data_IF_325314243029
#
_entry.id   IF_325314243029
#
_cell.length_a   1.000
_cell.length_b   1.000
_cell.length_c   1.000
_cell.angle_alpha   90.00
_cell.angle_beta   90.00
_cell.angle_gamma   90.00
#
_symmetry.space_group_name_H-M   'P 1'
#
loop_
_entity.id
_entity.type
_entity.pdbx_description
1 polymer ?
#
# COMPACT_ATOMS: atom_id res chain seq x y z
N UNK A 1 31.59 17.56 -6.21
CA UNK A 1 30.87 17.37 -4.33
C UNK A 1 29.23 17.29 -4.36
N UNK A 2 28.85 15.86 -4.68
CA UNK A 2 27.49 15.55 -4.22
C UNK A 2 26.88 16.58 -3.23
N UNK A 3 25.62 16.64 -3.02
CA UNK A 3 24.52 16.83 -1.86
C UNK A 3 24.79 15.47 -1.02
N UNK A 4 25.30 15.02 -1.05
CA UNK A 4 25.34 13.25 -0.71
C UNK A 4 25.81 12.82 0.40
N UNK A 5 26.83 13.76 1.04
CA UNK A 5 27.80 14.05 2.23
C UNK A 5 26.60 13.71 3.36
N UNK A 6 26.33 11.69 3.16
CA UNK A 6 25.51 11.34 3.91
C UNK A 6 25.68 11.54 6.10
N UNK A 7 26.86 12.22 5.78
CA UNK A 7 27.55 12.28 7.02
C UNK A 7 26.92 13.57 7.64
N UNK A 8 26.22 14.59 6.75
CA UNK A 8 25.47 15.83 6.94
C UNK A 8 24.03 15.38 7.63
N UNK A 9 23.52 16.27 8.79
CA UNK A 9 22.72 15.89 9.46
C UNK A 9 21.25 15.85 8.71
N UNK A 10 21.40 16.87 8.11
CA UNK A 10 20.68 17.18 6.58
C UNK A 10 20.14 16.07 5.87
N UNK A 11 20.84 15.01 5.58
CA UNK A 11 20.80 14.35 4.36
C UNK A 11 19.77 13.11 5.01
N UNK A 12 18.61 13.09 4.35
CA UNK A 12 17.59 11.80 4.15
C UNK A 12 17.29 11.15 3.35
N UNK A 13 17.31 9.60 3.74
CA UNK A 13 17.21 8.31 2.54
C UNK A 13 16.05 7.11 3.18
N UNK A 14 15.61 6.89 2.09
CA UNK A 14 15.13 6.12 2.55
C UNK A 14 13.70 6.10 3.90
N UNK A 15 13.07 7.08 3.84
CA UNK A 15 11.78 8.05 5.05
C UNK A 15 10.64 7.46 4.30
N UNK A 16 10.88 6.47 2.91
CA UNK A 16 9.33 6.16 2.37
C UNK A 16 8.81 4.98 3.41
N UNK A 17 9.36 4.24 4.03
CA UNK A 17 9.30 2.96 4.98
C UNK A 17 8.87 3.80 6.12
N UNK A 18 9.14 5.23 6.79
CA UNK A 18 8.81 5.49 8.33
C UNK A 18 7.72 6.61 7.78
N UNK A 19 6.75 6.98 6.81
CA UNK A 19 5.82 7.63 6.60
C UNK A 19 4.00 6.70 7.16
N UNK A 20 3.51 6.45 7.85
CA UNK A 20 2.64 6.57 8.33
C UNK A 20 2.72 5.40 9.12
N UNK A 21 4.08 4.98 9.80
CA UNK A 21 4.71 3.65 10.60
C UNK A 21 5.03 4.51 11.88
N UNK A 22 4.30 3.44 12.77
CA UNK A 22 4.92 4.30 14.30
C UNK A 22 6.39 4.03 14.64
N UNK A 23 6.55 5.07 14.94
CA UNK A 23 8.29 5.01 15.02
C UNK A 23 8.89 5.38 16.21
N UNK A 24 9.19 4.46 17.04
CA UNK A 24 9.92 3.89 17.85
C UNK A 24 11.20 4.64 18.25
N UNK A 25 11.56 5.39 19.15
CA UNK A 25 13.04 6.20 19.31
C UNK A 25 13.32 7.86 19.02
N UNK A 26 13.85 8.21 18.82
CA UNK A 26 14.51 9.57 18.46
C UNK A 26 14.33 9.69 17.21
N UNK A 27 13.44 10.81 16.77
CA UNK A 27 13.20 11.59 15.50
C UNK A 27 14.53 12.30 15.32
N UNK A 28 15.16 12.06 14.32
CA UNK A 28 16.43 13.12 13.97
C UNK A 28 15.87 14.45 14.24
N UNK A 29 16.76 15.41 14.88
CA UNK A 29 16.59 17.13 15.23
C UNK A 29 17.61 17.63 13.94
N UNK A 30 17.06 18.93 13.64
CA UNK A 30 17.12 19.68 12.38
C UNK A 30 17.44 21.09 13.28
N UNK A 31 18.54 21.56 13.46
CA UNK A 31 18.70 22.80 13.95
C UNK A 31 17.89 22.62 15.30
N UNK A 32 17.94 21.51 16.04
CA UNK A 32 16.96 21.79 17.36
C UNK A 32 15.43 21.50 17.44
N UNK A 33 14.61 21.47 15.58
CA UNK A 33 13.66 21.00 15.39
C UNK A 33 13.47 19.39 15.50
N UNK A 34 12.54 18.58 16.09
CA UNK A 34 12.25 17.29 15.76
C UNK A 34 11.64 16.80 14.22
N UNK A 35 12.13 16.63 13.17
CA UNK A 35 11.72 16.19 11.83
C UNK A 35 11.15 14.40 11.90
N UNK A 36 9.66 14.60 11.18
CA UNK A 36 9.08 13.69 10.87
C UNK A 36 9.50 12.81 9.44
N UNK A 37 9.19 11.82 9.49
CA UNK A 37 9.18 10.68 7.69
C UNK A 37 8.30 11.95 6.95
N UNK A 38 7.12 11.99 7.48
CA UNK A 38 6.30 12.78 6.65
C UNK A 38 6.65 13.77 6.22
N UNK A 39 7.10 14.64 6.90
CA UNK A 39 7.54 16.06 6.66
C UNK A 39 8.55 16.25 5.69
N UNK A 40 9.65 15.24 5.48
CA UNK A 40 10.14 14.83 4.72
C UNK A 40 10.42 14.76 3.52
N UNK A 41 8.97 13.36 3.52
CA UNK A 41 8.46 13.07 2.36
C UNK A 41 7.63 14.22 1.35
N UNK A 42 6.43 14.82 2.23
CA UNK A 42 6.42 16.57 1.82
C UNK A 42 7.39 17.46 1.06
N UNK A 43 8.44 17.49 1.69
CA UNK A 43 9.59 19.06 1.12
C UNK A 43 9.87 17.64 -0.34
N UNK A 44 9.76 16.56 -0.48
CA UNK A 44 10.53 15.46 -1.30
C UNK A 44 9.41 16.02 -2.75
N UNK A 45 8.18 15.79 -2.27
CA UNK A 45 6.99 15.53 -3.20
C UNK A 45 7.20 17.32 -4.21
N UNK A 46 6.85 17.95 -3.13
CA UNK A 46 6.77 19.43 -3.09
C UNK A 46 7.97 19.75 -3.87
N UNK A 47 9.28 19.76 -3.87
CA UNK A 47 10.75 19.66 -4.61
C UNK A 47 10.35 18.78 -6.32
N UNK A 48 9.64 17.95 -5.85
CA UNK A 48 9.57 17.14 -7.70
C UNK A 48 8.51 17.86 -8.43
N UNK A 49 7.52 18.29 -7.73
CA UNK A 49 6.31 18.93 -8.94
C UNK A 49 6.68 20.46 -8.82
N UNK A 50 7.53 21.31 -8.22
CA UNK A 50 8.18 22.59 -8.30
C UNK A 50 9.14 21.95 -9.42
N UNK A 51 9.63 21.53 -9.56
CA UNK A 51 11.01 21.36 -10.69
C UNK A 51 10.30 21.34 -12.18
N UNK A 52 8.97 19.97 -11.83
CA UNK A 52 8.45 19.45 -12.99
C UNK A 52 7.91 20.72 -13.57
N UNK A 53 7.12 21.73 -12.77
CA UNK A 53 5.96 23.02 -13.10
C UNK A 53 7.41 23.99 -14.06
N UNK A 54 8.50 24.17 -13.17
CA UNK A 54 9.62 25.18 -13.65
C UNK A 54 10.02 24.59 -15.47
N UNK A 55 10.50 23.14 -15.15
CA UNK A 55 10.68 22.09 -17.05
C UNK A 55 9.52 22.55 -17.87
N UNK A 56 8.44 22.65 -17.69
CA UNK A 56 7.32 22.76 -17.95
C UNK A 56 6.72 24.20 -18.71
N UNK A 57 7.58 24.81 -18.01
CA UNK A 57 7.52 26.53 -17.93
C UNK A 57 8.69 26.70 -19.05
N UNK A 58 9.67 26.03 -18.88
CA UNK A 58 10.98 26.32 -19.99
C UNK A 58 10.76 25.73 -21.55
N UNK A 59 9.73 24.55 -21.04
CA UNK A 59 9.65 24.27 -22.60
C UNK A 59 8.27 25.01 -23.10
N UNK A 60 7.69 25.85 -22.64
CA UNK A 60 6.74 26.81 -23.66
C UNK A 60 5.57 26.05 -23.25
N UNK A 61 5.33 24.90 -22.66
CA UNK A 61 4.27 23.72 -22.54
C UNK A 61 3.21 24.52 -21.45
N UNK A 62 1.93 23.98 -21.91
CA UNK A 62 0.62 24.64 -20.41
C UNK A 62 0.82 24.13 -19.12
N UNK A 63 0.39 24.59 -18.10
CA UNK A 63 0.25 23.76 -16.84
C UNK A 63 0.13 22.30 -16.45
N UNK A 64 0.96 22.14 -15.66
CA UNK A 64 0.65 20.59 -14.97
C UNK A 64 -0.97 20.76 -14.84
N UNK A 65 -1.83 20.28 -15.64
CA UNK A 65 -3.00 19.98 -15.10
C UNK A 65 -3.49 18.90 -14.28
N UNK A 66 -2.56 17.98 -14.58
CA UNK A 66 -2.93 16.48 -14.15
C UNK A 66 -1.57 15.75 -13.08
N UNK A 67 -2.05 15.24 -12.44
CA UNK A 67 -0.78 14.64 -11.71
C UNK A 67 -1.34 13.06 -11.33
N UNK A 68 -0.54 11.64 -11.75
CA UNK A 68 -0.96 10.43 -11.48
C UNK A 68 0.25 10.06 -10.24
N UNK A 69 -0.23 9.82 -9.05
CA UNK A 69 0.63 9.34 -7.85
C UNK A 69 0.57 7.89 -7.95
N UNK A 70 1.50 6.91 -8.13
CA UNK A 70 1.15 5.24 -7.85
C UNK A 70 1.83 5.05 -6.31
N UNK A 71 1.11 4.14 -6.27
CA UNK A 71 0.67 4.05 -4.45
C UNK A 71 1.20 2.82 -4.13
N UNK A 72 1.73 1.89 -3.29
CA UNK A 72 1.80 0.44 -2.97
C UNK A 72 0.62 0.27 -2.07
N UNK A 73 -0.21 -1.13 -2.38
CA UNK A 73 -1.43 -1.20 -2.59
C UNK A 73 -1.12 -1.65 -0.49
N UNK A 74 -0.39 -1.75 -0.34
CA UNK A 74 -0.35 -2.02 1.22
C UNK A 74 0.28 -0.81 2.16
N UNK A 75 -0.10 0.66 1.07
CA UNK A 75 0.10 1.65 2.07
C UNK A 75 -1.03 1.66 3.38
N UNK A 76 -0.79 1.56 4.55
CA UNK A 76 -1.41 2.40 5.72
C UNK A 76 -2.17 3.20 5.50
N UNK A 77 -3.08 3.43 5.81
CA UNK A 77 -4.41 4.19 5.46
C UNK A 77 -3.49 5.63 5.88
N UNK A 78 -2.43 5.51 7.35
CA UNK A 78 -1.67 7.17 7.69
C UNK A 78 -1.13 7.11 6.42
N UNK A 79 -0.81 6.75 5.28
CA UNK A 79 0.65 6.76 4.54
C UNK A 79 -0.37 7.56 2.77
N UNK A 80 -1.64 7.18 2.78
CA UNK A 80 -2.46 7.43 1.90
C UNK A 80 -3.19 8.74 1.99
N UNK A 81 -3.46 9.19 3.85
CA UNK A 81 -4.01 9.88 4.20
C UNK A 81 -3.24 11.07 4.50
N UNK A 82 -1.92 11.11 4.77
CA UNK A 82 -0.35 11.99 4.39
C UNK A 82 -0.75 12.46 3.05
N UNK A 83 -0.47 11.38 1.87
CA UNK A 83 -0.14 12.04 0.85
C UNK A 83 -1.35 12.57 0.42
N UNK A 84 -2.45 12.15 0.83
CA UNK A 84 -3.67 13.04 0.30
C UNK A 84 -3.74 14.76 0.81
N UNK A 85 -3.49 14.47 2.00
CA UNK A 85 -3.23 15.94 2.87
C UNK A 85 -2.51 16.75 1.74
N UNK A 86 -1.18 16.21 1.66
CA UNK A 86 -0.38 16.42 0.30
C UNK A 86 -1.01 17.37 -0.75
N UNK A 87 -1.64 16.50 -1.49
CA UNK A 87 -2.45 16.54 -2.62
C UNK A 87 -3.37 17.60 -2.28
N UNK A 88 -3.68 17.55 -1.64
CA UNK A 88 -4.31 19.23 -1.24
C UNK A 88 -4.03 20.43 -1.51
N UNK A 89 -2.58 20.49 -1.22
CA UNK A 89 -1.83 21.60 -1.45
C UNK A 89 -0.92 21.72 -2.70
N UNK A 90 -1.17 21.01 -3.06
CA UNK A 90 -0.19 20.74 -4.57
C UNK A 90 -1.19 21.83 -5.75
N UNK A 91 -0.33 22.50 -6.72
CA UNK A 91 -0.35 23.74 -7.58
C UNK A 91 -1.17 22.46 -9.13
N UNK A 92 -1.99 21.48 -8.54
CA UNK A 92 -2.55 20.94 -9.94
C UNK A 92 -3.58 20.69 -9.96
N UNK A 93 -4.63 20.72 -10.88
CA UNK A 93 -6.08 20.79 -11.22
C UNK A 93 -6.74 19.47 -10.46
N UNK A 94 -5.86 18.55 -10.82
CA UNK A 94 -6.14 16.93 -10.78
C UNK A 94 -4.91 15.98 -10.35
N UNK A 95 -5.12 15.55 -8.78
CA UNK A 95 -4.62 14.44 -8.38
C UNK A 95 -5.22 13.27 -8.50
N UNK A 96 -4.39 12.37 -9.06
CA UNK A 96 -5.32 10.73 -9.21
C UNK A 96 -4.15 9.84 -8.31
N UNK A 97 -4.68 9.12 -7.80
CA UNK A 97 -3.95 7.71 -7.30
C UNK A 97 -3.90 6.40 -7.98
N UNK A 98 -3.08 5.48 -8.06
CA UNK A 98 -3.02 4.38 -8.94
C UNK A 98 -1.98 3.26 -7.92
N UNK A 99 -2.95 2.26 -7.91
CA UNK A 99 -1.86 1.19 -7.26
C UNK A 99 -0.95 0.76 -8.14
N UNK A 100 0.70 0.77 -7.56
CA UNK A 100 1.78 -0.02 -8.30
C UNK A 100 1.48 -1.73 -9.18
N UNK A 101 1.01 -2.15 -8.59
CA UNK A 101 0.72 -3.57 -9.38
C UNK A 101 -0.61 -3.45 -10.65
N UNK A 102 -1.34 -2.41 -10.61
CA UNK A 102 -2.46 -2.07 -11.63
C UNK A 102 -1.39 -1.26 -12.43
N UNK A 103 -0.43 -0.45 -12.21
CA UNK A 103 0.47 0.26 -13.18
C UNK A 103 1.26 -0.37 -13.81
N UNK A 104 2.04 -0.97 -13.06
CA UNK A 104 2.76 -2.65 -13.87
C UNK A 104 2.34 -3.28 -15.18
N UNK A 105 0.69 -3.48 -14.88
CA UNK A 105 -0.47 -4.24 -15.79
C UNK A 105 -0.20 -3.26 -16.86
N UNK A 106 -0.77 -2.43 -16.85
CA UNK A 106 -0.96 -1.14 -17.72
C UNK A 106 0.24 -1.35 -18.43
N UNK A 107 1.47 -0.46 -17.85
CA UNK A 107 2.99 -0.39 -18.48
C UNK A 107 3.47 -1.68 -18.99
N UNK A 108 3.41 -3.11 -19.01
CA UNK A 108 3.73 -3.99 -19.70
C UNK A 108 2.84 -4.04 -21.00
N UNK A 109 1.41 -3.55 -21.34
CA UNK A 109 0.59 -3.50 -22.29
C UNK A 109 -0.18 -4.76 -22.51
N UNK A 110 -0.62 -5.28 -21.17
CA UNK A 110 -0.97 -6.73 -21.47
C UNK A 110 -2.69 -6.95 -21.88
N UNK A 111 -3.09 -7.97 -22.65
CA UNK A 111 -4.17 -8.10 -22.85
C UNK A 111 -5.12 -8.09 -21.93
N UNK A 112 -6.59 -7.82 -22.32
CA UNK A 112 -7.65 -7.75 -21.59
C UNK A 112 -8.46 -9.35 -20.91
N UNK A 113 -8.70 -9.90 -19.71
CA UNK A 113 -8.98 -10.78 -19.33
C UNK A 113 -7.72 -11.35 -18.72
N UNK A 114 -6.64 -11.35 -18.91
CA UNK A 114 -5.35 -12.03 -18.43
C UNK A 114 -5.05 -12.42 -16.58
N UNK A 115 -4.66 -13.05 -16.03
CA UNK A 115 -4.68 -12.89 -14.85
C UNK A 115 -3.02 -13.17 -14.47
N UNK A 116 -2.48 -12.01 -13.72
CA UNK A 116 -1.05 -11.63 -13.97
C UNK A 116 -0.60 -11.63 -12.49
N UNK A 117 0.65 -12.26 -11.95
CA UNK A 117 1.29 -11.67 -11.05
C UNK A 117 2.15 -11.06 -11.42
N UNK A 118 2.54 -9.57 -9.87
CA UNK A 118 3.69 -8.52 -10.45
C UNK A 118 3.85 -8.84 -9.38
N UNK A 119 5.00 -8.93 -9.38
CA UNK A 119 6.65 -9.13 -8.36
C UNK A 119 7.10 -7.53 -8.84
N UNK A 120 6.70 -6.79 -7.40
CA UNK A 120 7.32 -5.62 -7.26
C UNK A 120 8.54 -5.71 -6.40
N UNK A 121 9.63 -5.62 -6.75
CA UNK A 121 10.60 -5.73 -5.49
C UNK A 121 11.83 -4.58 -5.95
N UNK A 122 11.13 -3.17 -4.85
CA UNK A 122 12.37 -2.29 -4.66
C UNK A 122 13.53 -2.33 -4.08
N UNK A 123 14.15 -1.29 -3.72
CA UNK A 123 15.11 -0.72 -2.92
C UNK A 123 14.33 -1.05 -1.07
N UNK A 124 12.98 -0.97 -1.22
CA UNK A 124 12.30 -0.79 0.17
C UNK A 124 11.64 -1.80 0.77
N UNK A 125 11.10 -2.24 -0.33
CA UNK A 125 9.52 -3.57 -0.64
C UNK A 125 9.70 -4.32 -1.54
N UNK A 126 9.09 -5.49 -0.85
CA UNK A 126 9.32 -6.72 -2.22
C UNK A 126 7.22 -6.94 -1.72
N UNK A 127 6.33 -6.62 -2.48
CA UNK A 127 5.13 -6.49 -2.91
C UNK A 127 4.87 -7.61 -4.10
N UNK A 128 4.21 -8.92 -4.16
CA UNK A 128 3.65 -9.32 -4.87
C UNK A 128 1.79 -9.71 -5.27
N UNK A 129 1.45 -9.54 -5.94
CA UNK A 129 0.22 -8.63 -6.43
C UNK A 129 -0.33 -9.64 -7.12
N UNK A 130 -1.42 -10.42 -7.20
CA UNK A 130 -2.18 -11.12 -8.10
C UNK A 130 -3.73 -10.32 -8.93
N UNK A 131 -3.48 -9.60 -10.13
CA UNK A 131 -4.08 -8.42 -10.94
C UNK A 131 -5.00 -9.16 -12.27
N UNK A 132 -6.33 -8.98 -12.19
CA UNK A 132 -6.65 -9.53 -13.39
C UNK A 132 -7.34 -8.08 -14.23
N UNK A 133 -7.03 -8.12 -15.51
CA UNK A 133 -7.66 -6.88 -16.52
C UNK A 133 -8.99 -7.80 -16.79
N UNK A 134 -10.22 -6.81 -16.26
CA UNK A 134 -11.23 -7.21 -16.77
C UNK A 134 -12.08 -6.46 -17.65
N UNK A 135 -12.80 -6.86 -18.80
CA UNK A 135 -13.87 -5.85 -19.53
C UNK A 135 -15.15 -5.73 -18.80
N UNK A 136 -15.67 -4.84 -18.74
CA UNK A 136 -16.76 -4.82 -18.21
C UNK A 136 -16.96 -4.93 -16.91
N UNK A 137 -17.65 -3.68 -16.08
CA UNK A 137 -18.52 -4.23 -14.51
C UNK A 137 -20.24 -4.71 -14.71
N UNK A 138 -19.79 -5.78 -16.04
CA UNK A 138 -21.09 -6.24 -16.14
C UNK A 138 -21.13 -7.86 -15.24
N UNK A 139 -21.81 -8.03 -14.30
CA UNK A 139 -22.74 -8.73 -13.30
C UNK A 139 -21.98 -9.24 -12.38
N UNK A 140 -23.14 -8.81 -10.93
CA UNK A 140 -22.53 -8.83 -9.12
C UNK A 140 -21.34 -9.25 -8.38
N UNK A 141 -19.91 -8.66 -9.70
CA UNK A 141 -19.03 -8.96 -8.90
C UNK A 141 -17.93 -7.74 -8.91
N UNK A 142 -17.56 -7.11 -7.83
CA UNK A 142 -17.07 -5.71 -7.63
C UNK A 142 -15.79 -6.00 -8.27
N UNK A 143 -15.29 -4.74 -9.30
CA UNK A 143 -13.62 -4.59 -9.71
C UNK A 143 -12.69 -4.14 -8.22
N UNK A 144 -11.51 -4.20 -8.18
CA UNK A 144 -10.47 -3.26 -7.01
C UNK A 144 -9.31 -2.96 -7.76
N UNK A 145 -9.38 -2.14 -8.35
CA UNK A 145 -8.53 -0.70 -8.95
C UNK A 145 -8.83 0.80 -8.67
N UNK A 146 -8.24 1.17 -7.81
CA UNK A 146 -7.83 2.55 -7.30
C UNK A 146 -7.82 3.39 -8.20
N UNK A 147 -8.63 5.08 -7.89
CA UNK A 147 -8.08 6.26 -8.32
C UNK A 147 -9.06 7.13 -7.46
N UNK A 148 -8.31 7.72 -6.58
CA UNK A 148 -8.58 8.78 -5.56
C UNK A 148 -8.79 10.64 -6.73
N UNK A 149 -10.37 10.70 -6.76
CA UNK A 149 -10.15 12.10 -7.56
C UNK A 149 -10.48 13.28 -6.17
N UNK A 150 -9.55 14.03 -6.34
CA UNK A 150 -9.87 15.45 -5.09
C UNK A 150 -9.98 16.56 -6.51
N UNK A 151 -10.67 17.33 -6.02
CA UNK A 151 -10.76 18.85 -6.61
C UNK A 151 -12.44 18.65 -7.55
N UNK A 152 -13.51 19.49 -7.18
CA UNK A 152 -14.49 19.42 -7.59
C UNK A 152 -14.37 20.38 -8.88
N UNK A 153 -14.32 20.40 -9.95
CA UNK A 153 -14.83 21.15 -11.64
C UNK A 153 -14.92 19.65 -12.65
N UNK A 154 -16.29 19.00 -12.59
CA UNK A 154 -16.38 18.64 -14.42
C UNK A 154 -15.97 18.52 -15.36
N UNK A 155 -15.25 18.14 -15.92
CA UNK A 155 -15.40 18.49 -17.29
C UNK A 155 -15.50 17.02 -18.11
N UNK A 156 -16.93 16.79 -18.92
CA UNK A 156 -16.68 15.85 -20.17
C UNK A 156 -16.99 14.59 -20.01
N UNK A 157 -18.77 14.56 -19.89
CA UNK A 157 -19.51 13.94 -20.47
C UNK A 157 -18.94 13.58 -22.25
N UNK A 158 -18.12 12.70 -22.88
CA UNK A 158 -18.19 12.27 -24.16
C UNK A 158 -16.72 12.16 -24.42
N UNK A 159 -16.70 10.49 -23.93
CA UNK A 159 -15.82 9.82 -24.73
C UNK A 159 -16.53 8.34 -24.54
N UNK A 160 -16.62 7.69 -25.74
CA UNK A 160 -17.02 6.29 -25.88
C UNK A 160 -16.07 5.21 -25.72
N UNK A 161 -14.89 5.82 -25.53
CA UNK A 161 -13.70 4.60 -24.99
C UNK A 161 -14.16 3.63 -24.04
N UNK A 162 -14.18 2.78 -23.88
CA UNK A 162 -14.14 1.37 -23.23
C UNK A 162 -13.38 1.61 -22.00
N UNK A 163 -13.80 1.17 -20.98
CA UNK A 163 -13.60 2.13 -19.47
C UNK A 163 -12.91 0.30 -19.39
N UNK A 164 -11.39 0.28 -18.82
CA UNK A 164 -10.39 -0.90 -18.66
C UNK A 164 -10.07 -0.51 -16.60
N UNK A 165 -10.70 -1.97 -15.89
CA UNK A 165 -11.10 -1.89 -14.59
C UNK A 165 -9.91 -3.10 -14.24
N UNK A 166 -8.65 -2.78 -13.56
CA UNK A 166 -7.86 -4.01 -13.17
C UNK A 166 -8.57 -4.32 -11.87
N UNK A 167 -8.46 -5.98 -11.31
CA UNK A 167 -9.01 -6.34 -10.17
C UNK A 167 -7.55 -6.96 -9.24
N UNK A 168 -7.37 -6.47 -8.10
CA UNK A 168 -6.50 -7.07 -7.56
C UNK A 168 -7.34 -8.39 -6.53
N UNK A 169 -6.59 -9.93 -7.11
CA UNK A 169 -7.22 -10.80 -6.45
C UNK A 169 -6.40 -11.19 -5.26
N UNK A 170 -5.47 -10.93 -4.63
CA UNK A 170 -4.19 -11.37 -3.59
C UNK A 170 -3.20 -10.45 -4.02
N UNK A 171 -2.60 -10.52 -2.59
CA UNK A 171 -1.57 -9.27 -2.31
C UNK A 171 -0.96 -10.02 -0.86
N UNK A 172 0.44 -10.11 -0.89
CA UNK A 172 1.34 -10.54 -0.14
C UNK A 172 2.57 -9.01 -0.07
N UNK A 173 3.00 -8.29 1.04
CA UNK A 173 4.01 -7.55 1.47
C UNK A 173 5.22 -8.18 1.95
N UNK A 174 6.17 -7.63 2.10
CA UNK A 174 7.50 -7.41 3.34
C UNK A 174 8.13 -6.55 2.97
N UNK A 175 8.82 -6.12 4.32
CA UNK A 175 9.62 -5.20 4.36
C UNK A 175 10.98 -6.20 3.78
N UNK A 176 11.18 -6.19 2.56
CA UNK A 176 12.79 -7.06 2.02
C UNK A 176 12.55 -6.29 0.90
N UNK A 177 13.86 -5.57 0.79
CA UNK A 177 14.49 -5.02 -0.44
C UNK A 177 15.66 -4.94 -0.66
N UNK A 178 16.57 -4.04 -1.63
CA UNK A 178 17.55 -3.63 -2.00
C UNK A 178 18.51 -3.56 -0.84
N UNK A 179 18.36 -2.35 -0.29
CA UNK A 179 18.81 -1.69 1.02
C UNK A 179 19.45 -2.52 2.21
N UNK A 180 18.32 -3.65 2.25
CA UNK A 180 18.39 -4.62 3.56
C UNK A 180 19.55 -5.88 2.66
N UNK A 181 19.65 -5.66 1.38
CA UNK A 181 20.76 -6.62 0.64
C UNK A 181 22.15 -5.93 0.86
N UNK A 182 22.18 -4.90 0.67
CA UNK A 182 23.28 -3.90 0.80
C UNK A 182 24.18 -3.72 2.29
N UNK A 183 23.60 -3.70 3.14
CA UNK A 183 23.26 -3.93 4.60
C UNK A 183 24.15 -5.15 5.09
N UNK A 184 23.47 -6.62 4.32
CA UNK A 184 24.34 -7.60 4.57
C UNK A 184 25.42 -7.46 3.77
N UNK A 185 25.95 -7.58 2.69
CA UNK A 185 27.00 -6.89 2.11
C UNK A 185 28.04 -5.90 2.86
N UNK A 186 27.60 -5.23 2.95
CA UNK A 186 28.50 -4.48 4.22
C UNK A 186 28.87 -5.21 5.51
N UNK A 187 28.18 -6.22 6.00
CA UNK A 187 28.38 -6.54 7.26
C UNK A 187 29.06 -7.88 6.92
N UNK A 188 29.20 -8.00 5.61
CA UNK A 188 30.05 -9.59 5.40
C UNK A 188 31.31 -8.66 5.52
N UNK A 189 31.43 -7.66 4.69
CA UNK A 189 33.08 -6.80 4.60
C UNK A 189 33.13 -6.30 5.80
N UNK A 190 32.23 -6.17 7.13
CA UNK A 190 32.86 -5.50 8.36
C UNK A 190 33.49 -7.21 8.72
N UNK A 191 33.45 -7.96 8.51
CA UNK A 191 33.49 -9.41 9.25
C UNK A 191 34.94 -10.08 8.58
N UNK A 192 34.41 -9.87 7.01
CA UNK A 192 35.67 -10.91 6.43
C UNK A 192 36.89 -9.62 6.32
N UNK A 193 37.08 -8.44 5.93
CA UNK A 193 38.08 -7.12 5.98
C UNK A 193 38.23 -6.01 7.10
N UNK A 194 37.07 -6.13 7.84
CA UNK A 194 37.15 -5.43 9.19
C UNK A 194 37.04 -3.95 8.56
N UNK A 195 35.89 -3.46 7.55
CA UNK A 195 35.43 -2.46 6.80
C UNK A 195 34.60 -1.72 8.24
N UNK A 196 34.73 -0.57 8.35
CA UNK A 196 33.91 0.35 9.22
C UNK A 196 32.43 0.26 8.30
N UNK A 197 31.68 0.57 9.28
CA UNK A 197 30.20 0.13 9.05
C UNK A 197 30.48 2.17 8.84
N UNK A 198 29.61 2.34 7.28
CA UNK A 198 29.61 3.77 6.57
C UNK A 198 28.49 3.75 5.82
N UNK A 199 28.10 5.07 5.74
CA UNK A 199 27.54 5.18 4.07
C UNK A 199 27.85 4.93 3.39
N UNK A 200 28.89 5.50 3.09
CA UNK A 200 30.07 4.88 2.12
C UNK A 200 30.49 3.70 1.67
N UNK A 201 30.89 2.77 2.52
CA UNK A 201 30.48 1.80 2.31
C UNK A 201 29.35 0.65 2.12
N UNK A 202 27.99 1.62 2.64
CA UNK A 202 26.89 1.00 2.10
C UNK A 202 26.69 1.54 0.48
N UNK A 203 27.41 2.42 -0.17
CA UNK A 203 26.92 3.28 -1.13
C UNK A 203 28.35 1.89 -2.24
N UNK A 204 29.38 2.01 -1.57
CA UNK A 204 30.35 0.68 -2.43
C UNK A 204 29.54 -0.61 -2.30
N UNK A 205 28.66 -0.99 -1.53
CA UNK A 205 28.19 -2.33 -1.45
C UNK A 205 27.16 -2.51 -2.53
N UNK A 206 26.47 -0.93 -2.53
CA UNK A 206 25.42 -0.70 -3.50
C UNK A 206 25.68 -1.12 -5.06
N UNK A 207 26.86 -0.17 -5.18
CA UNK A 207 27.53 -0.74 -6.46
C UNK A 207 27.82 -1.78 -6.93
N UNK A 208 28.66 -2.80 -5.97
CA UNK A 208 28.89 -3.62 -6.16
C UNK A 208 27.91 -5.02 -6.67
N UNK A 209 26.83 -4.78 -5.67
CA UNK A 209 25.44 -5.49 -5.94
C UNK A 209 24.98 -5.33 -7.09
N UNK A 210 24.71 -4.37 -7.70
CA UNK A 210 24.23 -3.99 -9.03
C UNK A 210 25.26 -4.80 -10.06
N UNK A 211 26.78 -4.36 -10.10
CA UNK A 211 26.98 -5.33 -11.02
C UNK A 211 27.46 -6.73 -10.80
N UNK A 212 27.34 -7.05 -10.36
CA UNK A 212 26.76 -8.54 -10.06
C UNK A 212 26.07 -9.13 -10.43
N UNK A 213 25.00 -8.09 -10.38
CA UNK A 213 23.18 -8.42 -11.48
C UNK A 213 23.59 -8.05 -12.90
N UNK A 214 25.17 -7.90 -13.35
CA UNK A 214 25.08 -8.28 -15.25
C UNK A 214 26.66 -8.99 -15.23
N UNK A 215 27.41 -8.81 -14.41
CA UNK A 215 28.82 -9.32 -14.30
C UNK A 215 29.14 -10.56 -13.05
N UNK A 216 29.84 -11.62 -13.33
CA UNK A 216 30.02 -12.68 -12.53
C UNK A 216 30.99 -12.61 -11.38
N UNK A 217 31.89 -11.32 -11.67
CA UNK A 217 32.51 -10.36 -10.18
C UNK A 217 32.49 -9.08 -10.40
N UNK A 218 32.77 -8.44 -9.56
CA UNK A 218 33.21 -7.35 -9.24
C UNK A 218 34.11 -6.41 -8.50
N UNK A 219 34.41 -5.30 -8.72
CA UNK A 219 35.32 -4.75 -7.71
C UNK A 219 35.15 -3.22 -7.57
N UNK A 220 34.94 -2.77 -6.46
CA UNK A 220 34.83 -1.72 -6.04
C UNK A 220 35.58 -0.44 -5.64
N UNK A 221 36.62 0.45 -5.64
CA UNK A 221 37.54 1.12 -5.59
C UNK A 221 37.41 2.15 -4.83
N UNK A 222 37.30 2.92 -3.64
CA UNK A 222 37.62 4.17 -3.91
C UNK A 222 38.77 4.50 -2.69
N UNK A 223 39.11 5.88 -2.97
CA UNK A 223 40.57 6.50 -2.16
C UNK A 223 39.94 8.21 -1.93
N UNK A 224 40.20 8.63 -1.07
CA UNK A 224 40.24 9.52 -0.08
C UNK A 224 41.46 10.53 -0.50
N UNK A 225 41.55 11.05 -0.79
CA UNK A 225 42.79 12.43 -1.17
C UNK A 225 42.63 13.14 -0.02
N UNK A 226 41.88 13.47 0.97
CA UNK A 226 42.18 14.40 2.60
C UNK A 226 42.40 13.42 3.76
N UNK A 227 41.78 12.17 3.65
CA UNK A 227 42.04 11.45 4.91
C UNK A 227 42.98 10.04 4.46
N UNK A 228 43.72 10.31 2.88
CA UNK A 228 44.45 9.03 2.68
C UNK A 228 43.47 7.67 2.81
N UNK A 229 42.38 7.64 3.36
CA UNK A 229 41.74 5.99 3.35
C UNK A 229 40.75 5.57 1.95
N UNK A 230 42.04 4.01 2.16
CA UNK A 230 41.21 3.56 0.46
C UNK A 230 40.40 2.49 0.90
N UNK A 231 39.37 2.05 0.12
CA UNK A 231 38.41 1.13 -0.01
C UNK A 231 38.82 0.07 -1.07
N UNK A 232 38.63 -1.08 -0.98
CA UNK A 232 38.56 -1.61 -2.06
C UNK A 232 37.66 -3.09 -1.63
N UNK A 233 36.38 -3.37 -2.34
CA UNK A 233 35.54 -4.31 -1.94
C UNK A 233 35.33 -5.08 -3.58
N UNK A 234 35.61 -6.73 -3.26
CA UNK A 234 35.41 -7.05 -4.32
C UNK A 234 34.89 -8.84 -4.06
N UNK A 235 33.93 -9.17 -4.60
CA UNK A 235 32.88 -9.88 -4.56
C UNK A 235 32.43 -10.80 -5.93
N UNK A 236 32.38 -12.30 -6.12
CA UNK A 236 32.14 -12.97 -7.17
C UNK A 236 30.24 -13.34 -6.72
N UNK A 237 29.58 -13.73 -7.70
CA UNK A 237 28.15 -14.09 -7.81
C UNK A 237 28.11 -15.24 -6.56
N UNK A 238 28.86 -16.08 -6.85
CA UNK A 238 28.94 -17.81 -6.09
C UNK A 238 28.95 -17.03 -4.56
N UNK A 239 29.81 -16.19 -3.79
CA UNK A 239 29.37 -15.52 -3.03
C UNK A 239 28.60 -14.42 -2.48
N UNK A 240 27.99 -14.27 -3.17
CA UNK A 240 26.80 -13.11 -3.13
C UNK A 240 25.30 -13.99 -2.75
N UNK A 241 25.17 -15.02 -3.52
CA UNK A 241 24.88 -15.64 -3.55
C UNK A 241 24.67 -16.31 -2.37
N UNK A 242 25.91 -16.93 -1.50
CA UNK A 242 25.70 -17.64 -0.53
C UNK A 242 25.36 -16.59 0.94
N UNK A 243 25.51 -15.49 0.52
CA UNK A 243 24.77 -14.25 1.63
C UNK A 243 23.86 -14.81 1.29
N UNK A 244 23.02 -14.50 0.33
CA UNK A 244 21.76 -14.21 0.07
C UNK A 244 21.27 -15.58 0.91
N UNK A 245 21.73 -16.64 0.85
CA UNK A 245 21.30 -17.65 1.64
C UNK A 245 21.37 -17.94 3.16
N UNK A 246 22.79 -17.43 3.10
CA UNK A 246 23.02 -17.46 4.96
C UNK A 246 21.98 -16.61 5.90
N UNK A 247 21.30 -15.54 5.40
CA UNK A 247 19.87 -14.74 5.09
C UNK A 247 18.91 -15.26 4.87
N UNK A 248 18.57 -16.39 4.64
CA UNK A 248 17.38 -16.83 4.50
C UNK A 248 16.49 -16.51 3.22
N UNK A 249 16.73 -15.61 2.49
CA UNK A 249 16.78 -15.04 1.10
C UNK A 249 15.81 -15.53 0.53
N UNK A 250 16.04 -16.94 0.12
CA UNK A 250 15.16 -17.51 -0.38
C UNK A 250 14.02 -18.07 -0.18
N UNK A 251 14.08 -18.40 1.34
CA UNK A 251 13.08 -18.99 2.27
C UNK A 251 11.65 -17.75 2.65
N UNK A 252 12.68 -17.01 2.88
CA UNK A 252 11.62 -15.57 3.17
C UNK A 252 10.95 -15.45 1.43
N UNK A 253 10.89 -15.34 0.16
CA UNK A 253 10.58 -15.28 -0.90
C UNK A 253 10.11 -16.62 -1.00
N UNK A 254 9.79 -17.40 -0.75
CA UNK A 254 9.06 -18.80 -0.88
C UNK A 254 8.06 -18.57 -0.06
N UNK A 255 8.07 -18.02 0.77
CA UNK A 255 6.98 -18.34 2.14
C UNK A 255 5.79 -17.26 1.69
N UNK A 256 5.94 -15.81 0.81
CA UNK A 256 5.80 -14.93 0.45
C UNK A 256 4.89 -15.04 -0.84
N UNK A 257 5.60 -16.30 -1.41
CA UNK A 257 4.92 -16.75 -2.86
C UNK A 257 3.92 -18.01 -2.71
N UNK A 258 3.80 -18.43 -1.71
CA UNK A 258 3.01 -19.60 -1.19
C UNK A 258 2.27 -18.92 -0.45
N UNK A 259 2.26 -17.66 0.29
CA UNK A 259 1.01 -16.89 0.77
C UNK A 259 0.23 -16.55 0.07
N UNK A 260 0.99 -15.84 -1.41
CA UNK A 260 -0.34 -15.28 -2.42
C UNK A 260 -0.97 -16.43 -3.21
N UNK A 261 -0.15 -17.32 -3.55
CA UNK A 261 -0.45 -18.73 -4.02
C UNK A 261 -2.30 -18.88 -3.42
N UNK A 262 -2.01 -19.44 -2.32
CA UNK A 262 -3.32 -19.56 -1.29
C UNK A 262 -3.87 -18.79 -1.36
N UNK A 263 -3.69 -17.43 -1.02
CA UNK A 263 -4.85 -16.35 -1.88
C UNK A 263 -5.52 -16.19 -2.45
N UNK A 264 -4.89 -16.42 -3.93
CA UNK A 264 -5.10 -17.06 -5.29
C UNK A 264 -6.13 -17.97 -5.28
N UNK A 265 -5.71 -19.03 -4.62
CA UNK A 265 -6.62 -20.17 -4.35
C UNK A 265 -8.17 -20.41 -4.11
N UNK A 266 -7.64 -19.71 -2.85
CA UNK A 266 -9.40 -18.89 -2.33
C UNK A 266 -10.45 -18.31 -3.37
N UNK A 267 -9.60 -17.55 -4.17
CA UNK A 267 -10.78 -16.72 -5.41
C UNK A 267 -10.36 -17.59 -6.47
N UNK A 268 -9.89 -18.84 -6.34
CA UNK A 268 -10.29 -20.02 -7.83
C UNK A 268 -9.53 -19.85 -8.47
N UNK A 269 -8.46 -19.63 -8.10
CA UNK A 269 -7.28 -19.30 -9.32
C UNK A 269 -6.01 -20.85 -8.94
N UNK A 270 -6.15 -21.21 -9.84
CA UNK A 270 -4.06 -21.93 -9.55
C UNK A 270 -3.25 -21.19 -10.56
N UNK A 271 -2.09 -21.86 -10.31
CA UNK A 271 -0.64 -21.42 -11.14
C UNK A 271 -0.96 -21.41 -12.65
N UNK A 272 -1.81 -22.51 -12.99
CA UNK A 272 -1.25 -22.50 -14.42
C UNK A 272 -2.61 -21.39 -15.08
N UNK A 273 -3.59 -20.79 -14.47
CA UNK A 273 -4.25 -19.73 -14.59
C UNK A 273 -3.65 -18.57 -14.58
N UNK A 274 -2.66 -18.45 -14.19
CA UNK A 274 -1.45 -17.03 -14.35
C UNK A 274 -0.84 -17.24 -15.65
N UNK A 275 -1.53 -15.87 -16.60
CA UNK A 275 -0.90 -15.73 -17.76
C UNK A 275 0.65 -15.39 -17.76
N UNK A 276 0.90 -14.56 -16.58
CA UNK A 276 1.99 -13.58 -17.09
C UNK A 276 2.32 -13.24 -15.58
N UNK A 277 3.65 -13.34 -15.12
CA UNK A 277 4.34 -13.13 -13.94
C UNK A 277 5.28 -11.36 -14.78
N UNK A 278 5.23 -10.44 -13.90
CA UNK A 278 5.42 -8.60 -14.33
C UNK A 278 6.07 -8.69 -13.37
N UNK A 279 8.03 -9.16 -13.28
CA UNK A 279 9.05 -8.04 -12.75
C UNK A 279 9.55 -6.68 -12.77
N UNK A 280 9.07 -5.99 -11.43
CA UNK A 280 8.99 -4.25 -11.27
C UNK A 280 10.10 -4.24 -10.32
N UNK A 281 10.82 -3.25 -10.01
CA UNK A 281 11.75 -2.73 -9.49
C UNK A 281 12.95 -3.24 -9.72
N UNK A 282 13.98 -2.54 -8.86
CA UNK A 282 15.76 -2.69 -9.20
C UNK A 282 16.30 -4.07 -8.90
N UNK A 283 15.37 -4.31 -7.43
CA UNK A 283 15.92 -6.02 -6.95
C UNK A 283 15.56 -7.07 -7.66
N UNK A 284 14.95 -7.06 -8.76
CA UNK A 284 14.23 -8.15 -9.87
C UNK A 284 15.61 -8.31 -11.21
N UNK A 285 16.58 -7.50 -10.83
CA UNK A 285 17.79 -7.50 -11.97
C UNK A 285 18.38 -8.33 -11.52
N UNK A 286 18.61 -8.70 -10.18
CA UNK A 286 19.28 -10.43 -9.69
C UNK A 286 19.10 -11.48 -9.86
N UNK A 287 20.22 -11.73 -10.87
CA UNK A 287 19.44 -13.51 -11.57
C UNK A 287 19.54 -14.39 -10.43
N UNK A 288 19.75 -14.31 -9.53
CA UNK A 288 18.97 -15.25 -8.24
C UNK A 288 17.72 -14.87 -8.30
N UNK A 289 17.45 -13.89 -7.99
CA UNK A 289 15.68 -13.87 -7.76
C UNK A 289 15.28 -14.20 -9.05
N UNK A 290 15.72 -13.77 -10.26
CA UNK A 290 14.73 -14.38 -11.69
C UNK A 290 15.03 -15.98 -11.90
N UNK A 291 15.66 -16.55 -11.31
CA UNK A 291 16.27 -18.04 -11.09
C UNK A 291 14.73 -18.59 -10.36
N UNK A 292 14.79 -17.77 -8.81
CA UNK A 292 13.96 -18.39 -8.14
C UNK A 292 12.45 -18.25 -8.77
N UNK A 293 12.25 -17.20 -9.62
CA UNK A 293 10.90 -16.72 -10.34
C UNK A 293 10.28 -17.86 -10.73
N UNK A 294 11.68 -18.64 -12.03
CA UNK A 294 11.50 -19.15 -13.16
C UNK A 294 11.38 -21.02 -12.28
N UNK A 295 11.19 -20.69 -10.87
CA UNK A 295 11.05 -22.29 -10.04
C UNK A 295 9.21 -22.40 -10.29
N UNK A 296 8.39 -21.78 -10.19
CA UNK A 296 7.18 -21.42 -10.26
C UNK A 296 6.58 -21.34 -11.55
N UNK A 297 7.13 -20.78 -12.25
CA UNK A 297 6.55 -20.58 -13.71
C UNK A 297 7.26 -20.47 -14.56
N UNK A 298 6.78 -20.91 -15.90
CA UNK A 298 7.40 -20.97 -17.01
C UNK A 298 8.07 -19.73 -17.46
N UNK A 299 9.61 -19.70 -18.02
CA UNK A 299 10.18 -18.81 -18.37
C UNK A 299 9.68 -17.48 -19.58
N UNK A 300 8.73 -18.27 -20.67
CA UNK A 300 8.28 -17.25 -21.26
C UNK A 300 6.46 -16.55 -20.78
N UNK A 301 6.14 -17.33 -19.64
CA UNK A 301 5.40 -16.00 -18.86
C UNK A 301 5.89 -14.64 -18.10
N UNK A 302 7.25 -14.84 -17.94
CA UNK A 302 8.45 -14.23 -17.16
C UNK A 302 8.53 -13.08 -17.54
N UNK A 303 7.68 -11.60 -17.58
CA UNK A 303 8.40 -10.05 -18.40
C UNK A 303 9.10 -9.29 -17.30
N UNK A 304 10.08 -8.73 -17.91
CA UNK A 304 11.22 -8.27 -17.31
C UNK A 304 12.11 -7.05 -17.92
N UNK A 305 11.06 -6.57 -19.18
CA UNK A 305 11.79 -6.08 -20.12
C UNK A 305 11.92 -4.38 -19.45
N UNK A 306 11.04 -4.47 -18.70
CA UNK A 306 10.60 -2.75 -18.42
C UNK A 306 11.04 -2.49 -17.10
N UNK A 307 11.63 -2.97 -15.67
CA UNK A 307 11.21 -3.05 -15.07
C UNK A 307 11.34 -1.49 -13.32
N UNK A 308 12.13 -0.99 -14.32
CA UNK A 308 12.57 0.68 -13.90
C UNK A 308 10.57 1.61 -14.39
N UNK A 309 10.45 1.21 -15.45
CA UNK A 309 9.37 2.13 -16.03
C UNK A 309 8.26 1.56 -16.21
N UNK A 310 8.04 0.09 -15.91
CA UNK A 310 6.05 0.12 -16.05
C UNK A 310 5.45 0.72 -15.69
N UNK A 311 5.67 0.69 -14.14
CA UNK A 311 4.76 1.59 -13.18
C UNK A 311 4.69 3.03 -13.60
N UNK A 312 5.56 3.94 -13.99
CA UNK A 312 5.11 4.98 -14.48
C UNK A 312 4.64 5.01 -15.81
N UNK A 313 4.83 4.30 -16.78
CA UNK A 313 4.36 4.36 -17.92
C UNK A 313 2.81 3.66 -18.14
N UNK A 314 2.24 3.00 -16.99
CA UNK A 314 1.16 2.24 -17.13
C UNK A 314 0.12 3.54 -16.16
N UNK A 315 1.17 4.07 -14.93
CA UNK A 315 0.11 5.17 -14.86
C UNK A 315 -0.29 6.54 -15.43
N UNK A 316 0.55 6.83 -16.93
CA UNK A 316 0.34 7.63 -17.79
C UNK A 316 -0.59 6.94 -18.69
N UNK A 317 -0.88 5.63 -19.33
CA UNK A 317 -1.73 5.17 -20.04
C UNK A 317 -3.21 5.67 -19.58
N UNK A 318 -3.19 5.64 -17.81
CA UNK A 318 -4.84 6.06 -17.60
C UNK A 318 -5.41 7.48 -17.89
N UNK A 319 -4.48 8.32 -18.69
CA UNK A 319 -5.16 9.92 -19.02
C UNK A 319 -5.37 9.52 -20.47
N UNK A 320 -5.99 8.60 -21.05
CA UNK A 320 -6.32 8.42 -22.65
C UNK A 320 -7.83 7.39 -22.07
N UNK A 321 -8.68 7.89 -21.65
CA UNK A 321 -10.19 7.34 -21.36
C UNK A 321 -10.61 6.23 -20.09
N UNK A 322 -9.27 6.17 -19.67
CA UNK A 322 -10.16 5.23 -18.38
C UNK A 322 -10.62 5.81 -17.30
N UNK A 323 -12.16 5.29 -16.98
CA UNK A 323 -12.60 6.14 -16.10
C UNK A 323 -12.42 5.02 -14.74
N UNK A 324 -12.70 5.41 -13.93
CA UNK A 324 -11.90 4.68 -12.32
C UNK A 324 -12.95 4.41 -11.43
N UNK A 325 -13.59 3.26 -10.87
CA UNK A 325 -14.37 3.70 -9.87
C UNK A 325 -13.51 3.31 -7.90
N UNK A 326 -13.37 4.05 -7.04
CA UNK A 326 -13.39 3.71 -6.02
C UNK A 326 -13.74 2.83 -5.09
N UNK A 327 -12.80 2.02 -4.96
CA UNK A 327 -13.05 0.97 -3.32
C UNK A 327 -12.49 1.07 -2.01
N UNK A 328 -13.39 0.39 -1.25
CA UNK A 328 -12.85 0.26 -0.09
C UNK A 328 -11.69 -0.60 0.37
N UNK A 329 -10.79 -0.64 1.16
CA UNK A 329 -9.55 -1.37 1.89
C UNK A 329 -10.06 -2.44 2.40
N UNK A 330 -10.94 -1.80 3.53
CA UNK A 330 -11.19 -2.73 5.04
C UNK A 330 -12.55 -3.26 4.86
N UNK A 331 -12.58 -4.32 5.76
CA UNK A 331 -14.19 -4.46 6.17
C UNK A 331 -14.13 -3.33 7.52
N UNK A 332 -15.73 -2.82 7.50
CA UNK A 332 -16.11 -2.11 8.09
C UNK A 332 -17.73 -3.47 8.98
N UNK A 333 -17.23 -3.45 10.82
CA UNK A 333 -18.15 -3.80 11.17
C UNK A 333 -18.85 -3.41 12.16
N UNK A 334 -19.92 -4.42 12.43
CA UNK A 334 -20.37 -3.76 13.98
C UNK A 334 -19.86 -4.84 14.85
N UNK A 335 -20.34 -4.10 16.34
CA UNK A 335 -19.47 -5.00 17.40
C UNK A 335 -20.92 -5.33 18.17
N UNK A 336 -20.69 -6.76 17.82
CA UNK A 336 -21.95 -7.51 19.12
C UNK A 336 -21.38 -8.81 20.21
N UNK A 337 -22.62 -8.96 20.98
CA UNK A 337 -22.62 -10.27 21.87
C UNK A 337 -22.48 -11.09 21.17
N UNK A 338 -21.07 -11.95 21.55
CA UNK A 338 -21.08 -13.62 20.81
C UNK A 338 -21.54 -14.54 22.61
N UNK A 339 -22.78 -14.83 22.19
CA UNK A 339 -23.35 -15.49 23.57
C UNK A 339 -22.84 -17.00 23.66
N UNK A 340 -22.02 -17.53 22.62
CA UNK A 340 -21.36 -18.66 22.42
C UNK A 340 -19.99 -18.45 23.27
N UNK A 341 -19.67 -17.75 22.86
CA UNK A 341 -18.16 -17.85 23.07
C UNK A 341 -18.07 -16.85 24.45
N UNK A 342 -19.30 -15.92 24.95
CA UNK A 342 -19.28 -15.16 25.80
C UNK A 342 -18.44 -13.88 26.25
N UNK A 343 -18.28 -13.63 24.74
CA UNK A 343 -17.26 -12.48 24.33
C UNK A 343 -17.41 -11.29 23.35
N UNK A 344 -17.39 -10.06 23.15
CA UNK A 344 -17.35 -9.27 21.83
C UNK A 344 -16.98 -9.81 20.37
N UNK A 345 -17.69 -9.52 19.78
CA UNK A 345 -16.92 -10.19 18.21
C UNK A 345 -17.48 -9.65 17.54
N UNK A 346 -17.01 -9.65 16.02
CA UNK A 346 -17.21 -8.33 15.36
C UNK A 346 -17.89 -8.81 13.99
N UNK A 347 -19.76 -8.00 13.55
CA UNK A 347 -19.87 -8.64 12.31
C UNK A 347 -19.48 -8.01 10.84
N UNK A 348 -19.11 -7.87 9.76
CA UNK A 348 -18.92 -7.28 8.51
C UNK A 348 -20.43 -6.56 8.25
N UNK A 349 -19.90 -5.84 8.38
CA UNK A 349 -21.10 -4.70 7.28
C UNK A 349 -20.70 -4.52 6.24
N UNK A 350 -19.83 -4.05 5.58
CA UNK A 350 -18.86 -3.85 4.44
C UNK A 350 -17.64 -4.67 4.56
N UNK A 351 -17.43 -4.81 3.23
CA UNK A 351 -16.62 -5.80 3.17
C UNK A 351 -15.24 -5.30 2.43
N UNK A 352 -14.03 -5.27 2.30
CA UNK A 352 -12.99 -4.62 1.55
C UNK A 352 -13.48 -5.04 0.07
N UNK A 353 -13.00 -4.38 -0.79
CA UNK A 353 -13.02 -3.92 -2.01
C UNK A 353 -14.94 -3.66 -2.43
N UNK A 354 -15.28 -3.07 -1.75
CA UNK A 354 -16.49 -2.11 -1.91
C UNK A 354 -16.61 -1.24 -2.97
N UNK A 355 -17.05 -0.77 -3.69
CA UNK A 355 -17.20 0.52 -4.81
C UNK A 355 -17.72 1.61 -3.62
N UNK A 356 -17.56 2.59 -3.87
CA UNK A 356 -18.24 3.98 -3.22
C UNK A 356 -17.89 5.11 -4.56
N UNK A 357 -18.60 5.87 -4.23
CA UNK A 357 -19.98 5.49 -3.34
C UNK A 357 -21.01 4.25 -3.87
N UNK A 358 -21.48 4.03 -2.85
CA UNK A 358 -22.66 3.38 -2.69
C UNK A 358 -24.07 3.20 -3.30
N UNK A 359 -24.13 2.32 -4.69
CA UNK A 359 -25.38 2.57 -5.11
C UNK A 359 -26.77 2.50 -4.51
N UNK A 360 -26.52 1.25 -3.47
CA UNK A 360 -27.13 0.38 -2.36
C UNK A 360 -26.94 0.39 -0.79
N UNK A 361 -27.66 0.63 -0.05
CA UNK A 361 -27.26 0.48 1.34
C UNK A 361 -27.21 -0.99 1.95
N UNK A 362 -26.35 -1.19 2.27
CA UNK A 362 -26.50 -2.37 3.08
C UNK A 362 -27.03 -2.22 4.37
N UNK A 363 -28.24 -3.08 4.62
CA UNK A 363 -29.42 -3.31 5.51
C UNK A 363 -29.25 -3.77 6.36
N UNK A 364 -29.60 -3.41 7.73
CA UNK A 364 -29.45 -4.40 8.96
C UNK A 364 -30.22 -3.97 10.04
N UNK A 365 -31.23 -5.31 10.55
CA UNK A 365 -32.19 -5.43 11.36
C UNK A 365 -31.45 -5.57 12.83
N UNK A 366 -32.24 -4.92 13.94
CA UNK A 366 -31.70 -4.74 15.24
C UNK A 366 -32.88 -4.84 16.11
N UNK A 367 -32.88 -5.90 16.94
CA UNK A 367 -34.22 -5.98 18.33
C UNK A 367 -33.61 -5.09 19.52
N UNK A 368 -34.48 -4.96 20.43
CA UNK A 368 -34.22 -5.03 21.47
C UNK A 368 -33.70 -6.31 23.11
N UNK A 369 -32.61 -5.85 23.40
CA UNK A 369 -31.54 -6.90 24.09
C UNK A 369 -32.21 -7.46 25.24
N UNK A 370 -32.81 -6.83 25.82
CA UNK A 370 -33.43 -6.58 26.96
C UNK A 370 -34.98 -5.90 26.76
N UNK A 371 -35.73 -5.99 28.18
CA UNK A 371 -36.82 -5.54 28.44
C UNK A 371 -36.94 -4.25 28.85
N UNK A 372 -37.41 -3.54 28.11
CA UNK A 372 -38.09 -2.14 28.58
C UNK A 372 -37.06 -1.19 28.34
N UNK A 373 -35.90 -1.47 26.84
CA UNK A 373 -34.33 -0.99 26.58
C UNK A 373 -35.35 0.28 26.13
N UNK A 374 -34.38 1.14 26.31
CA UNK A 374 -34.40 3.13 25.91
C UNK A 374 -34.00 3.30 24.86
N UNK A 375 -33.05 2.65 24.80
CA UNK A 375 -31.86 3.34 23.19
C UNK A 375 -31.46 2.01 22.71
N UNK A 376 -30.86 1.94 21.34
CA UNK A 376 -29.88 1.12 20.90
C UNK A 376 -28.64 1.53 20.36
N UNK A 377 -27.61 1.23 20.70
CA UNK A 377 -26.57 2.00 20.42
C UNK A 377 -25.64 0.57 19.67
N UNK A 378 -24.36 1.26 18.56
CA UNK A 378 -23.93 0.50 17.86
C UNK A 378 -22.50 0.84 17.71
N UNK A 379 -21.49 0.35 17.94
CA UNK A 379 -20.29 0.80 17.92
C UNK A 379 -19.38 0.14 16.34
N UNK A 380 -18.76 0.56 15.49
CA UNK A 380 -18.26 0.46 14.16
C UNK A 380 -16.67 0.32 14.29
N UNK A 381 -16.28 -0.54 14.00
CA UNK A 381 -14.84 -0.75 13.88
C UNK A 381 -14.67 -1.34 12.53
N UNK A 382 -13.57 -0.81 11.93
CA UNK A 382 -12.78 -1.31 10.91
C UNK A 382 -12.11 -2.38 11.11
N UNK A 383 -12.28 -3.22 10.36
CA UNK A 383 -11.69 -4.88 10.60
C UNK A 383 -10.69 -4.91 9.90
N UNK A 384 -9.28 -5.01 10.21
CA UNK A 384 -7.90 -5.15 9.19
C UNK A 384 -7.73 -6.03 8.99
N UNK A 385 -7.23 -6.46 7.54
CA UNK A 385 -6.81 -7.70 7.39
C UNK A 385 -5.45 -8.07 8.66
N UNK A 386 -5.13 -9.18 8.82
CA UNK A 386 -3.79 -9.51 9.25
C UNK A 386 -2.94 -9.26 8.65
N UNK A 387 -2.10 -8.24 8.95
CA UNK A 387 -0.44 -7.65 9.05
C UNK A 387 -0.03 -7.30 10.51
N UNK A 388 0.74 -8.36 10.55
CA UNK A 388 1.59 -8.22 11.85
C UNK A 388 2.41 -6.14 11.33
N UNK A 389 2.31 -5.76 13.09
CA UNK A 389 2.69 -4.63 13.10
C UNK A 389 3.77 -4.17 12.47
N UNK A 390 4.15 -3.45 11.97
CA UNK A 390 5.78 -2.94 11.86
C UNK A 390 6.10 -1.77 12.42
N UNK A 391 7.20 -2.62 13.50
CA UNK A 391 7.87 -1.25 14.32
C UNK A 391 8.70 -0.97 13.35
N UNK A 392 9.35 0.44 13.33
CA UNK A 392 10.43 1.15 12.73
C UNK A 392 11.23 1.72 13.71
N UNK A 393 12.60 1.32 13.84
CA UNK A 393 13.53 1.99 14.28
C UNK A 393 15.02 2.27 14.22
N UNK A 394 16.06 3.22 14.94
CA UNK A 394 16.86 3.56 14.05
C UNK A 394 18.32 2.88 14.75
N UNK A 395 18.97 2.47 14.07
CA UNK A 395 20.54 1.94 14.75
C UNK A 395 21.46 2.51 14.15
N UNK A 396 22.20 3.79 14.79
CA UNK A 396 23.04 4.72 13.98
C UNK A 396 22.05 5.50 13.08
N UNK A 397 22.73 5.48 11.86
CA UNK A 397 21.90 6.29 10.64
C UNK A 397 21.25 5.36 9.67
N UNK A 398 20.87 4.03 10.22
CA UNK A 398 20.11 3.00 9.56
C UNK A 398 18.78 2.72 10.00
N UNK A 399 17.92 2.99 9.45
CA UNK A 399 16.53 2.80 9.35
C UNK A 399 16.15 1.24 9.28
N UNK A 400 15.70 0.75 10.79
CA UNK A 400 15.45 -0.98 10.92
C UNK A 400 14.07 -0.84 10.95
N UNK A 401 13.39 -2.17 10.06
CA UNK A 401 11.73 -2.40 10.26
C UNK A 401 11.90 -3.70 10.62
N UNK A 402 11.36 -4.11 11.99
CA UNK A 402 10.87 -5.67 12.52
C UNK A 402 9.28 -5.47 12.55
N UNK A 403 9.02 -6.69 12.39
CA UNK A 403 7.47 -7.52 12.41
C UNK A 403 7.27 -7.67 13.41
N UNK A 404 6.12 -7.29 13.78
CA UNK A 404 5.72 -7.97 15.50
C UNK A 404 4.72 -9.37 15.02
N UNK A 405 4.85 -10.39 15.63
CA UNK A 405 4.23 -11.43 15.13
C UNK A 405 2.71 -11.51 15.41
N UNK A 406 2.10 -12.67 14.45
CA UNK A 406 0.40 -12.34 14.48
C UNK A 406 -0.37 -12.54 15.91
N UNK A 407 -0.99 -11.96 15.68
CA UNK A 407 -2.15 -11.40 17.18
C UNK A 407 -3.40 -10.72 16.81
N UNK A 408 -4.35 -11.47 16.40
CA UNK A 408 -5.71 -11.22 16.16
C UNK A 408 -6.50 -10.33 15.14
N UNK A 409 -7.17 -9.97 15.02
CA UNK A 409 -7.95 -9.45 14.22
C UNK A 409 -8.02 -7.95 14.97
N UNK A 410 -6.61 -7.09 14.27
CA UNK A 410 -6.70 -5.85 14.47
C UNK A 410 -7.95 -5.16 14.25
N UNK A 411 -9.17 -4.44 15.29
CA UNK A 411 -10.18 -3.67 15.14
C UNK A 411 -9.82 -2.42 15.72
N UNK A 412 -10.31 -1.04 15.20
CA UNK A 412 -9.97 0.11 14.88
C UNK A 412 -11.38 0.70 15.44
N UNK A 413 -12.11 1.25 16.87
CA UNK A 413 -13.10 1.66 16.81
C UNK A 413 -13.79 2.81 16.29
N UNK A 414 -14.17 2.89 15.64
CA UNK A 414 -14.56 4.49 14.89
C UNK A 414 -15.46 5.10 15.27
N UNK A 415 -16.34 4.93 16.15
CA UNK A 415 -17.31 5.87 17.16
C UNK A 415 -17.19 5.67 18.59
N UNK A 416 -16.10 4.95 19.17
CA UNK A 416 -16.45 4.72 20.29
C UNK A 416 -15.54 5.73 21.47
N UNK A 417 -16.71 6.88 21.36
CA UNK A 417 -16.40 8.31 22.32
C UNK A 417 -18.29 8.04 23.18
N UNK A 418 -18.33 9.17 24.08
CA UNK A 418 -19.51 9.22 24.79
C UNK A 418 -20.38 9.94 24.00
N UNK A 419 -21.45 9.18 23.80
CA UNK A 419 -22.59 10.25 22.74
C UNK A 419 -22.92 9.55 21.35
N UNK A 420 -21.45 9.31 20.61
CA UNK A 420 -21.80 8.82 19.46
C UNK A 420 -22.13 7.29 19.38
N UNK A 421 -22.53 6.58 20.35
CA UNK A 421 -22.57 5.00 20.57
C UNK A 421 -24.53 5.12 19.57
N UNK A 422 -25.09 5.68 20.60
CA UNK A 422 -26.13 6.08 20.45
C UNK A 422 -26.88 5.95 19.13
N UNK A 423 -27.47 4.86 18.51
CA UNK A 423 -28.52 5.05 16.88
C UNK A 423 -29.69 5.18 17.01
N UNK A 424 -30.48 4.62 18.19
CA UNK A 424 -31.80 5.40 18.10
C UNK A 424 -32.41 5.53 19.73
N UNK A 425 -33.47 6.08 19.61
CA UNK A 425 -33.86 6.38 21.13
C UNK A 425 -35.09 5.51 20.70
N UNK A 426 -35.52 4.67 21.83
CA UNK A 426 -37.17 4.03 21.35
C UNK A 426 -38.19 4.55 22.15
N UNK A 427 -39.29 5.00 21.35
CA UNK A 427 -40.41 5.44 22.09
C UNK A 427 -41.55 4.89 21.00
N UNK A 428 -42.70 3.85 21.99
CA UNK A 428 -42.20 3.58 23.04
C UNK A 428 -41.27 2.21 23.41
N UNK A 429 -40.57 1.92 24.77
CA UNK A 429 -39.13 1.14 24.70
C UNK A 429 -39.34 -0.17 24.55
N UNK A 430 -37.88 -0.48 23.77
CA UNK A 430 -38.09 -1.92 23.25
C UNK A 430 -38.37 -3.05 23.84
N UNK A 431 -38.73 -3.78 23.41
CA UNK A 431 -38.56 -5.37 24.26
C UNK A 431 -37.96 -6.42 23.29
N UNK A 432 -37.77 -7.47 23.72
CA UNK A 432 -36.66 -8.43 22.73
C UNK A 432 -37.59 -9.44 21.94
N UNK A 433 -37.22 -9.75 21.01
CA UNK A 433 -37.92 -11.18 20.37
C UNK A 433 -38.80 -10.62 19.26
N UNK A 434 -38.70 -9.29 18.69
CA UNK A 434 -38.74 -8.93 17.23
C UNK A 434 -37.92 -7.87 16.52
N UNK A 435 -37.61 -7.77 15.63
CA UNK A 435 -36.79 -6.49 15.27
C UNK A 435 -37.82 -5.23 15.33
N UNK A 436 -36.31 -4.14 15.97
CA UNK A 436 -37.61 -2.67 16.05
C UNK A 436 -37.03 -1.68 15.44
N UNK A 437 -35.67 -1.94 14.89
CA UNK A 437 -35.16 -0.83 14.00
C UNK A 437 -34.44 -1.48 12.43
N UNK A 438 -34.17 -0.55 11.63
CA UNK A 438 -33.58 -1.01 10.36
C UNK A 438 -32.86 -0.28 10.17
N UNK A 439 -31.58 -0.28 9.46
CA UNK A 439 -30.13 0.64 9.48
C UNK A 439 -29.65 0.22 8.48
N UNK A 440 -29.89 1.33 7.74
CA UNK A 440 -29.50 1.46 6.20
C UNK A 440 -27.66 1.87 5.85
N UNK A 441 -26.81 1.50 6.04
CA UNK A 441 -25.16 1.98 5.87
C UNK A 441 -24.80 2.18 4.29
N UNK A 442 -24.84 3.43 4.11
CA UNK A 442 -24.09 3.32 2.87
C UNK A 442 -22.37 4.22 2.77
N UNK A 443 -21.73 4.43 2.21
CA UNK A 443 -20.71 4.73 1.60
C UNK A 443 -20.71 5.85 0.79
N UNK A 444 -20.64 7.70 0.87
CA UNK A 444 -20.25 8.38 -0.27
C UNK A 444 -19.23 8.50 -0.67
N UNK A 445 -19.05 9.58 -1.72
CA UNK A 445 -18.09 9.72 -2.53
C UNK A 445 -16.86 10.18 -1.83
N UNK A 446 -17.30 11.02 -0.70
CA UNK A 446 -15.82 11.54 0.00
C UNK A 446 -15.68 10.57 1.11
N UNK A 447 -16.36 9.74 1.17
CA UNK A 447 -16.11 8.13 2.02
C UNK A 447 -16.55 8.17 3.29
N UNK A 448 -17.05 8.86 3.60
CA UNK A 448 -18.29 9.08 4.80
C UNK A 448 -18.56 7.69 4.77
N UNK A 449 -18.99 6.56 5.54
CA UNK A 449 -20.13 6.18 6.29
C UNK A 449 -21.23 6.48 6.97
N UNK A 450 -22.51 6.68 6.16
CA UNK A 450 -23.92 7.16 6.44
C UNK A 450 -24.55 6.27 7.00
N UNK A 451 -25.40 6.14 7.83
CA UNK A 451 -26.34 5.66 8.46
C UNK A 451 -28.05 6.64 8.49
N UNK A 452 -29.06 5.72 7.78
CA UNK A 452 -30.28 5.74 8.15
C UNK A 452 -30.97 5.06 8.99
N UNK A 453 -31.54 5.72 9.91
CA UNK A 453 -32.52 4.51 11.01
C UNK A 453 -34.36 4.83 10.94
N UNK A 454 -34.84 3.45 10.83
CA UNK A 454 -36.16 3.87 10.64
C UNK A 454 -36.27 2.81 11.77
N UNK A 455 -37.29 3.50 12.66
CA UNK A 455 -38.41 2.38 13.68
C UNK A 455 -39.25 1.72 13.15
N UNK A 456 -39.31 0.48 12.94
CA UNK A 456 -40.56 -0.43 12.57
C UNK A 456 -41.31 -0.50 13.45
N UNK A 457 -41.63 -0.19 14.72
CA UNK A 457 -43.05 -0.34 15.22
C UNK A 457 -43.45 0.95 15.06
N UNK A 458 -43.03 2.76 15.07
CA UNK A 458 -43.75 3.66 14.76
C UNK A 458 -43.59 4.06 13.27
N UNK A 459 -43.05 3.52 12.18
CA UNK A 459 -41.75 3.66 10.82
C UNK A 459 -41.69 5.03 10.90
N UNK A 460 -41.49 5.63 11.58
CA UNK A 460 -40.98 6.82 11.82
C UNK A 460 -38.72 6.82 11.37
N UNK A 461 -38.58 7.46 10.60
CA UNK A 461 -37.00 7.64 10.30
C UNK A 461 -36.66 8.69 11.40
N UNK A 462 -35.77 7.77 12.58
CA UNK A 462 -35.19 8.34 13.96
C UNK A 462 -33.71 9.18 12.82
N UNK A 463 -32.96 8.60 12.30
CA UNK A 463 -31.71 9.46 11.96
C UNK A 463 -32.03 9.21 10.38
N UNK A 464 -31.72 10.30 9.62
CA UNK A 464 -31.47 10.41 8.13
C UNK A 464 -30.32 10.65 7.47
N UNK A 465 -29.54 9.78 7.09
CA UNK A 465 -28.47 10.15 6.33
C UNK A 465 -27.22 10.52 7.04
N UNK A 466 -26.68 10.53 8.40
CA UNK A 466 -26.05 10.87 9.51
C UNK A 466 -24.31 10.29 8.89
N UNK A 467 -23.51 10.90 9.04
CA UNK A 467 -22.50 10.67 9.41
C UNK A 467 -21.53 10.23 10.47
N UNK A 468 -21.41 9.09 10.46
CA UNK A 468 -20.98 7.89 11.59
C UNK A 468 -19.40 7.87 11.37
N UNK A 469 -19.07 7.61 11.03
CA UNK A 469 -17.77 7.50 10.48
C UNK A 469 -16.93 7.99 9.40
N UNK A 470 -15.55 8.99 8.81
CA UNK A 470 -15.13 8.72 7.68
C UNK A 470 -13.92 7.23 7.61
N UNK A 471 -14.07 6.69 6.37
CA UNK A 471 -13.69 5.25 6.26
C UNK A 471 -12.43 5.36 5.45
N UNK A 472 -11.65 4.87 5.52
CA UNK A 472 -9.98 4.23 5.07
C UNK A 472 -9.88 4.27 3.59
#
# INVERSE_FOLDING_TARGET
RGLDLSSDPRFFRSFKRGIGAEVQGFLPELDGIGITFEQIGEWFLNQIIENLSALQSEAGDSAIESVILTVPVDSFEAYRHWLSGICQSLPVEQVRMLDEPTAAALGYGIAEGDTLLVIDFGGGTLDLSLVQLNQEAQGNKKPLGFILKWGQKSFGEESSQKVKIARVLAKVGQNLGGTDIDNWLVDYFVETQGLMRSPLTTRLAERLKIQLSEQSEATEVYFNDETFESYELKLDRDTFETILKEHQFFDSLDDRMTEVLQQARRSGIEVPDIDGVLLVGGTVKIPAVQAWVNQYFDSSKVRCQKPFEAIATGALQLSQGIEVQDFLYHSYGIRYWDRRLKRHNWHSIIREGQPYPMSEPVELFLGASVENQPSIELILGELGSQTGGTEIYFEGDRLITRQLGQGQTAVQPLNDRDGARSVANLTPLGNPGSDRIKLQFQVDAERYLRVTVDDLLTNETLLANQVVAQLS
#
